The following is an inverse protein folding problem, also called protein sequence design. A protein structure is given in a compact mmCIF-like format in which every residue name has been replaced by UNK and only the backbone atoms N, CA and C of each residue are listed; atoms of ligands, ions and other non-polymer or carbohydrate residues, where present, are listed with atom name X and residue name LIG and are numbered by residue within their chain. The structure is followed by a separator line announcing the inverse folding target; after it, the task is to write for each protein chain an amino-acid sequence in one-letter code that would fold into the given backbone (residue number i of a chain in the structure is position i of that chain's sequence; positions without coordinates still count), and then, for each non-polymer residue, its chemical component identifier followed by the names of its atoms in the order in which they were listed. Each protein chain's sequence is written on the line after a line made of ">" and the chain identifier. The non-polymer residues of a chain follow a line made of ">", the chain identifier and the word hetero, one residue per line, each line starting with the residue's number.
data_IF_174089563627
#
_entry.id   IF_174089563627
#
_cell.length_a   1.000
_cell.length_b   1.000
_cell.length_c   1.000
_cell.angle_alpha   90.00
_cell.angle_beta   90.00
_cell.angle_gamma   90.00
#
_symmetry.space_group_name_H-M   'P 1'
#
loop_
_entity.id
_entity.type
_entity.pdbx_description
1 polymer ?
#
# COMPACT_ATOMS: atom_id res chain seq x y z
N UNK A 1 -15.08 -11.31 -10.01
CA UNK A 1 -14.94 -9.98 -8.32
C UNK A 1 -14.34 -8.59 -8.74
N UNK A 2 -14.89 -8.02 -8.07
CA UNK A 2 -15.21 -6.40 -8.12
C UNK A 2 -13.55 -6.14 -7.76
N UNK A 3 -13.40 -6.52 -7.03
CA UNK A 3 -12.03 -6.08 -6.27
C UNK A 3 -12.68 -4.68 -5.77
N UNK A 4 -12.93 -4.48 -4.77
CA UNK A 4 -13.39 -2.84 -4.43
C UNK A 4 -12.26 -2.26 -3.85
N UNK A 5 -11.49 -2.94 -3.38
CA UNK A 5 -10.35 -2.16 -2.48
C UNK A 5 -9.46 -1.55 -3.32
N UNK A 6 -8.77 -2.77 -4.09
CA UNK A 6 -7.88 -2.31 -4.68
C UNK A 6 -8.27 -0.88 -6.21
N UNK A 7 -9.61 -1.00 -6.35
CA UNK A 7 -10.03 -0.08 -7.22
C UNK A 7 -10.72 1.55 -6.52
N UNK A 8 -10.98 1.05 -5.13
CA UNK A 8 -11.27 2.50 -4.40
C UNK A 8 -9.55 3.07 -4.08
N UNK A 9 -8.45 2.53 -4.08
CA UNK A 9 -7.08 2.57 -4.18
C UNK A 9 -6.69 3.43 -4.65
N UNK A 10 -6.74 2.72 -6.10
CA UNK A 10 -6.31 2.97 -6.98
C UNK A 10 -6.85 4.70 -7.92
N UNK A 11 -8.05 4.73 -7.62
CA UNK A 11 -9.03 6.01 -7.84
C UNK A 11 -8.60 6.83 -7.08
N UNK A 12 -7.84 7.03 -5.91
CA UNK A 12 -7.67 7.57 -4.58
C UNK A 12 -6.14 8.49 -4.60
N UNK A 13 -5.52 7.03 -4.74
CA UNK A 13 -3.87 7.25 -4.48
C UNK A 13 -2.69 7.54 -6.12
N UNK A 14 -3.33 6.81 -6.93
CA UNK A 14 -2.09 6.09 -8.09
C UNK A 14 -2.39 7.81 -9.11
N UNK A 15 -1.69 8.13 -9.73
CA UNK A 15 -1.80 9.38 -10.55
C UNK A 15 -2.89 9.03 -11.60
N UNK A 16 -3.54 9.42 -11.70
CA UNK A 16 -4.35 9.81 -13.00
C UNK A 16 -4.00 8.98 -14.28
N UNK A 17 -2.97 9.54 -14.76
CA UNK A 17 -2.95 8.53 -16.24
C UNK A 17 -2.22 7.54 -16.10
N UNK A 18 -1.94 7.08 -14.42
CA UNK A 18 -1.29 5.83 -14.84
C UNK A 18 -2.83 4.92 -14.04
N UNK A 19 -3.68 4.99 -13.74
CA UNK A 19 -4.70 4.26 -13.00
C UNK A 19 -5.21 3.24 -14.72
N UNK A 20 -6.01 3.50 -15.36
CA UNK A 20 -6.50 2.89 -16.04
C UNK A 20 -5.48 1.25 -16.27
N UNK A 21 -4.58 1.49 -16.95
CA UNK A 21 -3.77 0.48 -16.75
C UNK A 21 -3.39 0.19 -15.95
N UNK A 22 -3.22 0.48 -14.26
CA UNK A 22 -3.11 -0.34 -13.38
C UNK A 22 -4.38 -1.24 -12.93
N UNK A 23 -5.20 -0.49 -12.71
CA UNK A 23 -6.38 -1.37 -12.76
C UNK A 23 -6.60 -2.33 -13.54
N UNK A 24 -6.54 -2.72 -14.69
CA UNK A 24 -6.24 -3.68 -16.18
C UNK A 24 -5.82 -4.93 -14.99
N UNK A 25 -4.40 -4.60 -14.57
CA UNK A 25 -3.60 -5.52 -14.19
C UNK A 25 -4.05 -6.16 -13.09
N UNK A 26 -4.54 -5.52 -12.16
CA UNK A 26 -5.01 -5.80 -10.73
C UNK A 26 -6.03 -6.46 -10.74
N UNK A 27 -7.06 -5.94 -11.56
CA UNK A 27 -8.72 -6.91 -11.92
C UNK A 27 -8.69 -7.82 -12.64
N UNK A 28 -8.08 -7.88 -13.60
CA UNK A 28 -7.88 -8.82 -14.75
C UNK A 28 -7.35 -10.57 -14.20
N UNK A 29 -8.14 -11.71 -14.09
CA UNK A 29 -7.46 -12.78 -13.59
C UNK A 29 -6.18 -13.12 -13.77
N UNK A 30 -5.93 -13.27 -14.98
CA UNK A 30 -4.80 -14.13 -14.92
C UNK A 30 -3.57 -13.04 -15.67
N UNK A 31 -3.99 -12.20 -14.88
CA UNK A 31 -2.51 -10.99 -14.89
C UNK A 31 -2.67 -10.49 -13.45
N UNK A 32 -3.76 -10.97 -12.82
CA UNK A 32 -3.74 -10.27 -10.75
C UNK A 32 -1.82 -10.44 -10.14
N UNK A 33 -1.15 -11.43 -10.29
CA UNK A 33 0.01 -11.42 -9.74
C UNK A 33 0.86 -10.64 -10.01
N UNK A 34 1.28 -10.67 -11.65
CA UNK A 34 1.97 -9.61 -12.19
C UNK A 34 1.76 -8.34 -11.97
N UNK A 35 0.58 -7.76 -12.17
CA UNK A 35 -0.27 -6.80 -11.73
C UNK A 35 0.49 -6.10 -10.43
N UNK A 36 0.55 -7.33 -9.27
CA UNK A 36 0.76 -6.68 -7.71
C UNK A 36 2.03 -6.69 -7.63
N UNK A 37 2.45 -7.16 -8.66
CA UNK A 37 4.02 -7.52 -7.83
C UNK A 37 4.95 -6.39 -8.98
N UNK A 38 4.10 -5.69 -9.72
CA UNK A 38 4.78 -4.28 -10.70
C UNK A 38 4.21 -3.30 -9.87
N UNK A 39 3.21 -3.33 -9.19
CA UNK A 39 2.66 -2.39 -8.46
C UNK A 39 3.33 -1.80 -7.14
N UNK A 40 3.87 -3.28 -6.50
CA UNK A 40 4.89 -2.82 -5.33
C UNK A 40 5.91 -2.45 -5.51
N UNK A 41 6.48 -3.00 -6.78
CA UNK A 41 7.68 -2.32 -6.73
C UNK A 41 8.32 -1.26 -7.25
N UNK A 42 6.72 -0.46 -8.03
CA UNK A 42 6.97 0.66 -8.73
C UNK A 42 6.33 2.03 -8.36
N UNK A 43 5.49 1.20 -6.63
CA UNK A 43 4.38 2.42 -5.72
C UNK A 43 5.35 3.92 -6.29
N UNK A 44 6.34 4.55 -5.97
CA UNK A 44 7.02 5.50 -5.67
C UNK A 44 6.78 6.54 -7.36
N UNK A 45 6.88 5.31 -8.09
CA UNK A 45 6.64 6.34 -9.83
C UNK A 45 4.51 6.59 -9.83
N UNK A 46 4.09 5.29 -9.28
CA UNK A 46 2.97 5.23 -9.40
C UNK A 46 1.49 5.97 -8.82
N UNK A 47 2.29 5.83 -7.21
CA UNK A 47 1.79 7.02 -6.23
C UNK A 47 1.14 8.64 -6.83
N UNK A 48 0.15 9.00 -6.42
CA UNK A 48 0.37 10.54 -6.86
C UNK A 48 1.09 11.31 -5.31
N UNK A 49 2.21 12.11 -5.53
CA UNK A 49 2.64 12.49 -4.67
C UNK A 49 1.88 13.68 -3.57
N UNK A 50 0.94 14.01 -4.18
CA UNK A 50 0.08 15.05 -3.28
C UNK A 50 -0.58 14.29 -2.21
N UNK A 51 -1.09 13.23 -2.21
CA UNK A 51 -1.35 12.76 -1.24
C UNK A 51 -0.76 11.99 0.32
N UNK A 52 0.98 12.17 0.01
CA UNK A 52 1.84 11.63 0.63
C UNK A 52 1.97 12.70 1.77
N UNK A 53 1.60 11.88 3.52
CA UNK A 53 1.83 12.72 4.03
C UNK A 53 2.82 12.76 5.29
N UNK A 54 3.44 11.55 5.01
CA UNK A 54 4.61 11.35 5.55
C UNK A 54 5.30 10.32 4.86
N UNK A 55 6.92 10.34 5.15
CA UNK A 55 7.93 9.73 4.18
C UNK A 55 8.73 9.48 5.35
N UNK A 56 9.56 7.93 4.58
CA UNK A 56 11.25 7.94 4.94
C UNK A 56 11.35 6.82 5.80
N UNK A 57 12.82 6.14 5.93
CA UNK A 57 13.37 4.82 6.37
C UNK A 57 12.57 4.74 7.90
N UNK A 58 12.56 5.66 8.53
CA UNK A 58 12.29 5.23 9.79
C UNK A 58 10.66 5.58 10.30
N UNK A 59 9.75 5.67 9.01
CA UNK A 59 8.74 5.71 9.18
C UNK A 59 7.82 5.20 10.84
N UNK A 60 7.94 3.77 10.31
CA UNK A 60 7.75 3.00 11.44
C UNK A 60 8.10 3.06 13.24
N UNK A 61 8.71 3.97 13.38
CA UNK A 61 9.39 4.78 14.63
C UNK A 61 9.34 5.99 14.55
N UNK A 62 8.42 6.40 14.08
CA UNK A 62 8.30 7.85 14.51
C UNK A 62 6.56 8.41 15.37
N UNK A 63 6.86 9.05 16.12
CA UNK A 63 5.97 9.19 17.27
C UNK A 63 4.54 9.74 16.37
N UNK A 64 4.55 10.35 15.33
CA UNK A 64 3.32 10.81 14.25
C UNK A 64 3.02 9.66 14.26
N UNK A 65 3.79 8.86 13.50
CA UNK A 65 2.91 7.89 12.79
C UNK A 65 2.33 6.95 13.81
N UNK A 66 2.94 6.38 15.39
CA UNK A 66 2.24 5.82 16.15
C UNK A 66 0.94 6.19 16.59
N UNK A 67 0.71 7.64 16.74
CA UNK A 67 -0.62 8.71 16.94
C UNK A 67 -1.26 7.92 15.60
N UNK A 68 -0.71 8.17 14.38
CA UNK A 68 -2.08 7.94 13.69
C UNK A 68 -2.63 6.31 13.64
N UNK A 69 -1.75 5.06 14.13
CA UNK A 69 -1.93 4.11 13.96
C UNK A 69 -3.06 3.88 15.00
N UNK A 70 -2.92 4.70 16.19
CA UNK A 70 -3.70 4.60 17.31
C UNK A 70 -5.03 4.95 16.67
N UNK A 71 -5.35 6.10 16.18
CA UNK A 71 -6.32 7.00 15.42
C UNK A 71 -7.47 6.31 14.91
N UNK A 72 -6.63 5.50 14.05
CA UNK A 72 -7.21 4.45 12.47
C UNK A 72 -7.22 2.72 12.88
N UNK A 73 -7.35 2.84 14.51
CA UNK A 73 -7.47 0.86 13.83
C UNK A 73 -8.26 0.64 13.78
N UNK A 74 -8.63 -0.11 12.26
CA UNK A 74 -9.43 -0.55 11.82
C UNK A 74 -9.05 -1.67 10.67
N UNK A 75 -9.58 -2.22 10.17
CA UNK A 75 -9.64 -3.84 9.55
C UNK A 75 -8.98 -3.33 8.44
N UNK A 76 -7.93 -3.39 7.15
CA UNK A 76 -7.09 -3.16 6.16
C UNK A 76 -7.14 -3.96 5.03
N UNK A 77 -6.91 -3.79 4.19
CA UNK A 77 -6.68 -4.76 2.98
C UNK A 77 -5.21 -4.50 2.69
N UNK A 78 -4.44 -5.81 2.58
CA UNK A 78 -3.47 -5.71 2.39
C UNK A 78 -2.71 -6.90 1.43
N UNK A 79 -1.81 -6.19 0.02
CA UNK A 79 -1.30 -6.81 -0.65
C UNK A 79 0.07 -6.82 -0.67
N UNK A 80 0.77 -7.86 -1.02
CA UNK A 80 2.15 -8.02 -1.43
C UNK A 80 2.50 -9.38 -2.35
N UNK A 81 3.69 -9.36 -3.28
CA UNK A 81 3.63 -10.24 -4.13
C UNK A 81 4.03 -11.42 -3.24
N UNK A 82 4.24 -11.75 -1.63
CA UNK A 82 4.96 -12.68 -0.49
C UNK A 82 3.71 -13.53 -0.11
N UNK A 83 2.21 -12.63 -0.16
CA UNK A 83 1.08 -12.94 -0.09
C UNK A 83 0.45 -13.57 -1.17
N UNK A 84 -0.54 -13.95 -0.24
CA UNK A 84 -1.60 -14.72 -1.39
C UNK A 84 -2.02 -13.74 -2.20
N UNK A 85 -2.43 -13.77 -4.08
CA UNK A 85 -2.79 -12.92 -4.65
C UNK A 85 -4.33 -12.16 -4.26
N UNK A 86 -5.29 -12.74 -3.45
CA UNK A 86 -6.74 -12.10 -2.88
C UNK A 86 -6.51 -11.15 -2.09
N UNK A 87 -5.06 -11.07 -1.54
CA UNK A 87 -4.70 -10.07 -0.60
C UNK A 87 -5.54 -10.53 0.90
N UNK A 88 -5.07 -9.86 2.21
CA UNK A 88 -5.26 -10.26 3.29
C UNK A 88 -6.21 -9.16 3.93
N UNK A 89 -6.96 -9.58 4.82
CA UNK A 89 -7.74 -8.89 5.83
C UNK A 89 -7.05 -8.58 7.11
N UNK A 90 -6.68 -7.32 7.69
CA UNK A 90 -5.40 -7.47 9.02
C UNK A 90 -6.12 -6.44 9.60
N UNK A 91 -6.35 -6.51 10.99
CA UNK A 91 -6.19 -4.72 11.85
C UNK A 91 -5.21 -4.42 11.45
N UNK A 92 -5.02 -2.92 11.50
CA UNK A 92 -4.03 -2.17 11.17
C UNK A 92 -2.78 -2.36 11.82
N UNK A 93 -2.71 -2.08 12.92
CA UNK A 93 -1.28 -2.97 13.88
C UNK A 93 -0.93 -4.36 13.47
N UNK A 94 -1.51 -5.33 13.54
CA UNK A 94 -1.29 -6.39 12.56
C UNK A 94 -0.96 -6.19 11.39
N UNK A 95 -1.22 -5.61 10.28
CA UNK A 95 -1.02 -5.30 9.13
C UNK A 95 0.76 -4.57 8.99
N UNK A 96 0.98 -3.64 9.53
CA UNK A 96 2.19 -2.85 10.02
C UNK A 96 3.31 -4.04 10.49
N UNK A 97 2.76 -4.67 11.43
CA UNK A 97 3.77 -5.94 12.08
C UNK A 97 3.98 -6.54 11.06
N UNK A 98 3.21 -7.12 10.18
CA UNK A 98 3.81 -8.09 9.06
C UNK A 98 4.42 -7.45 8.00
N UNK A 99 4.08 -6.33 7.68
CA UNK A 99 4.96 -5.33 6.84
C UNK A 99 6.29 -5.24 7.08
N UNK A 100 6.83 -4.97 8.61
CA UNK A 100 7.75 -4.76 9.09
C UNK A 100 8.84 -6.26 8.57
N UNK A 101 8.08 -6.92 9.06
CA UNK A 101 8.92 -8.25 8.88
C UNK A 101 8.90 -9.09 7.60
N UNK A 102 8.25 -8.57 6.64
CA UNK A 102 8.04 -9.14 5.02
C UNK A 102 8.96 -8.70 4.44
N UNK A 103 9.66 -9.66 3.79
CA UNK A 103 10.99 -9.59 2.49
C UNK A 103 10.61 -8.98 1.44
N UNK A 104 9.38 -8.41 1.15
CA UNK A 104 9.28 -7.87 -0.06
C UNK A 104 7.93 -6.77 -0.07
N UNK A 105 7.48 -6.17 -0.39
CA UNK A 105 7.18 -4.63 -0.67
C UNK A 105 5.47 -5.36 -0.11
N UNK A 106 4.89 -4.07 0.50
CA UNK A 106 3.70 -4.57 1.24
C UNK A 106 2.69 -3.23 0.70
N UNK A 107 1.81 -3.46 0.26
CA UNK A 107 0.75 -2.26 0.50
C UNK A 107 -0.43 -2.46 1.68
N UNK A 108 -0.57 -1.45 2.54
CA UNK A 108 -1.55 -1.22 3.36
C UNK A 108 -2.91 -0.56 2.99
N UNK A 109 -3.87 -0.70 2.64
CA UNK A 109 -5.36 0.04 2.41
C UNK A 109 -6.52 0.31 3.56
N UNK A 110 -6.58 1.06 4.16
CA UNK A 110 -7.40 2.29 4.87
C UNK A 110 -8.71 2.30 3.84
N UNK A 111 -9.79 2.17 4.85
CA UNK A 111 -10.40 3.11 4.33
C UNK A 111 -10.12 4.80 3.66
N UNK A 112 -9.50 5.84 4.37
CA UNK A 112 -9.13 6.95 3.92
C UNK A 112 -8.10 7.07 3.74
N UNK A 113 -6.57 6.06 4.09
CA UNK A 113 -5.16 6.13 4.09
C UNK A 113 -4.94 4.97 3.53
N UNK A 114 -3.41 5.05 3.05
CA UNK A 114 -2.67 3.94 2.89
C UNK A 114 -1.28 3.98 3.27
N UNK A 115 -0.79 2.78 3.27
CA UNK A 115 0.87 2.95 4.12
C UNK A 115 1.46 1.92 3.22
N UNK A 116 2.29 2.14 2.26
CA UNK A 116 3.41 1.79 1.41
C UNK A 116 4.55 1.49 1.93
N UNK A 117 4.66 -0.21 1.88
CA UNK A 117 6.13 -0.35 2.39
C UNK A 117 7.02 -1.13 1.19
N UNK A 118 8.00 -0.29 0.58
CA UNK A 118 8.80 -0.64 -0.23
C UNK A 118 9.67 -2.00 -0.08
N UNK A 119 10.01 -2.85 -1.20
CA UNK A 119 11.04 -4.00 -0.75
C UNK A 119 11.96 -3.49 0.52
N UNK A 120 13.07 -4.36 0.96
CA UNK A 120 14.23 -3.88 1.80
C UNK A 120 14.99 -4.42 0.42
N UNK A 121 16.24 -2.75 0.08
CA UNK A 121 17.07 -3.02 -0.24
C UNK A 121 18.67 -2.68 0.56
N UNK A 122 19.47 -2.36 0.44
CA UNK A 122 20.63 -2.71 0.65
C UNK A 122 21.18 -0.88 1.60
N UNK A 123 20.10 0.17 1.03
CA UNK A 123 21.00 1.40 1.61
C UNK A 123 19.09 1.54 1.98
N UNK A 124 18.36 0.92 3.06
CA UNK A 124 17.05 0.89 3.32
C UNK A 124 15.88 0.60 2.54
N UNK A 125 14.91 0.68 3.81
CA UNK A 125 13.71 0.51 3.01
C UNK A 125 12.59 1.68 3.34
N UNK A 126 12.46 2.30 1.80
CA UNK A 126 11.38 3.16 1.57
C UNK A 126 10.10 2.82 2.68
N UNK A 127 9.29 3.72 2.92
CA UNK A 127 7.83 3.98 3.66
C UNK A 127 7.21 4.94 3.51
N UNK A 128 5.94 5.07 3.27
CA UNK A 128 4.99 6.49 2.92
C UNK A 128 3.65 5.85 3.73
N UNK A 129 2.93 6.88 3.62
CA UNK A 129 1.73 7.11 4.45
C UNK A 129 0.77 8.39 3.90
N UNK A 130 -0.01 7.41 3.05
CA UNK A 130 -1.04 8.56 2.14
C UNK A 130 -2.24 8.86 2.99
N UNK A 131 -2.91 9.98 2.32
CA UNK A 131 -4.04 9.96 3.10
C UNK A 131 -5.00 11.22 1.90
N UNK A 132 -6.10 10.12 1.62
CA UNK A 132 -6.89 10.84 0.80
C UNK A 132 -7.33 12.20 1.22
N UNK A 133 -7.41 13.05 2.16
CA UNK A 133 -7.65 14.25 2.50
C UNK A 133 -6.49 15.36 1.85
N UNK A 134 -5.83 15.25 2.09
CA UNK A 134 -4.53 15.61 1.55
C UNK A 134 -4.27 16.60 -0.16
#
# INVERSE_FOLDING_TARGET
>A
MDYPNERHFVQTFIRKERRERLLYGLTTPGKRYDGISRFCHQAQQLLDPTKIIMEGEDLDRRPEFSGFLRQHDETCFVLSPAFDTEGLFLNLSDAVDQAIMCPDAVIIMGSSFAIVFGEPMKGGRGKLLLSEKR
#
